data_IF_804365807310
#
_entry.id   IF_804365807310
#
_cell.length_a   1.000
_cell.length_b   1.000
_cell.length_c   1.000
_cell.angle_alpha   90.00
_cell.angle_beta   90.00
_cell.angle_gamma   90.00
#
_symmetry.space_group_name_H-M   'P 1'
#
loop_
_entity.id
_entity.type
_entity.pdbx_description
1 polymer ?
#
# COMPACT_ATOMS: atom_id res chain seq x y z
N UNK A 1 38.06 -21.84 0.35
CA UNK A 1 37.60 -22.40 1.38
C UNK A 1 35.73 -22.31 1.86
N UNK A 2 35.57 -21.09 2.36
CA UNK A 2 34.12 -20.72 2.35
C UNK A 2 33.69 -20.22 1.73
N UNK A 3 33.94 -19.81 0.33
CA UNK A 3 33.03 -19.58 -0.54
C UNK A 3 32.44 -20.62 -1.33
N UNK A 4 33.06 -21.80 -1.47
CA UNK A 4 32.67 -23.00 -1.93
C UNK A 4 31.47 -23.85 -1.32
N UNK A 5 31.41 -23.39 0.30
CA UNK A 5 30.46 -24.15 1.19
C UNK A 5 29.56 -22.93 1.11
N UNK A 6 29.58 -21.81 0.78
CA UNK A 6 28.30 -21.12 1.25
C UNK A 6 27.85 -21.79 -0.59
N UNK A 7 28.43 -21.97 -1.55
CA UNK A 7 27.85 -22.39 -2.76
C UNK A 7 27.04 -23.60 -3.11
N UNK A 8 27.68 -24.57 -2.25
CA UNK A 8 26.87 -25.36 -1.63
C UNK A 8 25.21 -25.64 -0.92
N UNK A 9 26.28 -24.47 -0.09
CA UNK A 9 24.88 -24.73 0.39
C UNK A 9 23.23 -23.99 0.05
N UNK A 10 23.73 -23.22 -1.06
CA UNK A 10 22.68 -22.11 -1.59
C UNK A 10 22.49 -22.38 -3.12
N UNK A 11 22.86 -23.58 -3.74
CA UNK A 11 22.68 -24.66 -4.58
C UNK A 11 23.43 -23.95 -6.19
N UNK A 12 24.77 -23.19 -5.58
CA UNK A 12 24.91 -22.27 -6.69
C UNK A 12 25.73 -22.88 -7.28
N UNK A 13 25.98 -24.02 -6.98
CA UNK A 13 27.40 -24.75 -7.68
C UNK A 13 26.48 -25.73 -8.70
N UNK A 14 24.80 -25.61 -8.60
CA UNK A 14 23.82 -26.28 -9.94
C UNK A 14 23.91 -25.49 -10.95
N UNK A 15 23.55 -26.70 -12.12
CA UNK A 15 23.36 -25.85 -13.37
C UNK A 15 21.75 -24.95 -13.29
N UNK A 16 22.28 -23.99 -13.78
CA UNK A 16 20.95 -22.83 -14.16
C UNK A 16 19.50 -23.36 -13.51
N UNK A 17 19.29 -23.97 -14.76
CA UNK A 17 17.78 -24.72 -14.61
C UNK A 17 17.42 -25.28 -13.17
N UNK A 18 18.54 -25.75 -12.91
CA UNK A 18 18.04 -27.21 -11.71
C UNK A 18 17.92 -25.96 -10.47
N UNK A 19 19.04 -24.83 -10.12
CA UNK A 19 18.96 -23.88 -9.10
C UNK A 19 17.76 -22.87 -9.39
N UNK A 20 16.90 -22.61 -9.94
CA UNK A 20 15.40 -22.31 -10.66
C UNK A 20 14.45 -23.20 -9.93
N UNK A 21 14.17 -24.14 -10.39
CA UNK A 21 13.52 -25.30 -9.90
C UNK A 21 13.61 -25.48 -8.50
N UNK A 22 14.97 -25.88 -8.10
CA UNK A 22 15.14 -25.83 -6.39
C UNK A 22 14.40 -25.01 -5.72
N UNK A 23 14.39 -23.53 -6.08
CA UNK A 23 14.04 -22.36 -5.56
C UNK A 23 12.68 -22.20 -5.42
N UNK A 24 11.82 -22.85 -7.02
CA UNK A 24 10.36 -22.99 -6.89
C UNK A 24 9.76 -24.04 -6.01
N UNK A 25 10.84 -24.94 -5.79
CA UNK A 25 10.07 -25.98 -4.98
C UNK A 25 10.20 -25.89 -3.67
N UNK A 26 11.40 -24.68 -3.07
CA UNK A 26 11.26 -24.21 -1.94
C UNK A 26 9.89 -23.28 -1.65
N UNK A 27 10.17 -22.37 -2.27
CA UNK A 27 8.76 -21.23 -2.07
C UNK A 27 7.02 -22.03 -2.13
N UNK A 28 7.16 -23.11 -2.72
CA UNK A 28 5.98 -23.40 -2.75
C UNK A 28 5.62 -24.23 -1.58
N UNK A 29 6.82 -24.69 -0.58
CA UNK A 29 6.62 -25.20 0.46
C UNK A 29 6.61 -24.13 1.40
N UNK A 30 6.53 -23.04 1.07
CA UNK A 30 6.76 -21.74 2.18
C UNK A 30 8.07 -21.49 2.58
N UNK A 31 8.89 -22.13 2.20
CA UNK A 31 10.57 -21.81 2.63
C UNK A 31 10.96 -20.58 0.70
N UNK A 32 11.08 -19.46 1.83
CA UNK A 32 11.42 -18.35 1.07
C UNK A 32 13.05 -18.06 1.14
N UNK A 33 13.80 -18.64 1.88
CA UNK A 33 15.07 -19.06 2.24
C UNK A 33 15.05 -17.72 3.22
N UNK A 34 16.60 -17.51 3.38
CA UNK A 34 17.36 -16.62 4.51
C UNK A 34 17.51 -15.05 3.55
N UNK A 35 16.99 -13.67 4.22
CA UNK A 35 17.69 -12.53 3.62
C UNK A 35 19.20 -12.88 3.72
N UNK A 36 19.66 -12.53 2.34
CA UNK A 36 21.05 -11.96 2.32
C UNK A 36 21.93 -10.69 3.02
N UNK A 37 20.67 -9.76 3.25
CA UNK A 37 21.10 -8.68 3.35
C UNK A 37 21.03 -8.26 5.11
N UNK A 38 20.02 -9.19 5.89
CA UNK A 38 19.30 -8.95 7.25
C UNK A 38 19.78 -10.47 8.17
N UNK A 39 20.01 -11.49 7.18
CA UNK A 39 20.28 -13.11 7.81
C UNK A 39 19.18 -13.43 8.66
N UNK A 40 17.64 -12.81 8.40
CA UNK A 40 16.66 -13.09 9.08
C UNK A 40 15.65 -13.82 7.92
N UNK A 41 14.95 -15.07 8.13
CA UNK A 41 13.98 -15.66 7.58
C UNK A 41 12.73 -15.01 6.84
N UNK A 42 13.03 -14.61 5.52
CA UNK A 42 11.90 -13.89 4.78
C UNK A 42 10.70 -14.10 5.29
N UNK A 43 10.21 -15.65 5.12
CA UNK A 43 8.77 -16.09 5.40
C UNK A 43 8.04 -15.20 6.35
N UNK A 44 9.27 -15.02 7.15
CA UNK A 44 8.96 -13.92 8.56
C UNK A 44 9.05 -12.55 8.34
N UNK A 45 9.39 -12.15 7.29
CA UNK A 45 9.71 -10.55 7.31
C UNK A 45 8.36 -10.04 6.30
N UNK A 46 8.31 -11.18 4.99
CA UNK A 46 6.69 -11.27 4.78
C UNK A 46 5.57 -11.16 5.50
N UNK A 47 5.46 -11.78 6.37
CA UNK A 47 4.15 -11.73 7.34
C UNK A 47 4.32 -10.45 8.60
N UNK A 48 5.16 -10.39 8.77
CA UNK A 48 5.05 -8.97 9.66
C UNK A 48 5.23 -7.74 8.60
N UNK A 49 5.52 -8.01 7.52
CA UNK A 49 5.26 -6.86 6.68
C UNK A 49 3.62 -6.48 6.21
N UNK A 50 3.20 -7.69 5.64
CA UNK A 50 2.01 -7.70 5.27
C UNK A 50 0.80 -7.64 6.36
N UNK A 51 1.34 -7.98 7.29
CA UNK A 51 0.02 -7.50 8.29
C UNK A 51 -0.30 -6.33 8.33
N UNK A 52 0.76 -5.06 8.39
CA UNK A 52 0.65 -3.61 8.12
C UNK A 52 0.07 -3.19 6.74
N UNK A 53 0.68 -4.05 5.92
CA UNK A 53 0.49 -3.78 4.87
C UNK A 53 -1.75 -3.72 4.93
N UNK A 54 -1.67 -5.04 4.71
CA UNK A 54 -2.98 -5.64 4.78
C UNK A 54 -3.95 -4.41 5.52
N UNK A 55 -3.54 -4.42 6.93
CA UNK A 55 -4.26 -3.21 7.64
C UNK A 55 -4.36 -1.79 6.84
N UNK A 56 -3.76 -1.49 6.33
CA UNK A 56 -3.58 0.10 5.57
C UNK A 56 -4.53 -0.01 4.67
N UNK A 57 -4.32 -1.42 3.87
CA UNK A 57 -4.76 -1.44 2.61
C UNK A 57 -6.43 -1.61 2.65
N UNK A 58 -7.22 -2.24 4.12
CA UNK A 58 -8.31 -2.66 4.04
C UNK A 58 -9.02 -1.43 4.97
N UNK A 59 -8.57 -0.44 5.46
CA UNK A 59 -8.97 0.64 5.72
C UNK A 59 -8.95 1.46 4.95
N UNK A 60 -8.04 1.59 3.82
CA UNK A 60 -7.92 2.42 2.65
C UNK A 60 -8.92 2.32 1.54
N UNK A 61 -9.54 0.92 1.53
CA UNK A 61 -10.64 0.04 0.45
C UNK A 61 -12.31 0.57 1.70
N UNK A 62 -12.36 0.20 2.56
CA UNK A 62 -13.19 0.54 3.34
C UNK A 62 -13.77 1.83 3.60
N UNK A 63 -12.90 2.99 3.67
CA UNK A 63 -13.24 4.22 3.72
C UNK A 63 -13.59 4.76 2.07
N UNK A 64 -12.39 4.21 0.76
CA UNK A 64 -13.04 5.04 -0.43
C UNK A 64 -14.29 4.27 -0.96
N UNK A 65 -14.84 2.64 -0.43
CA UNK A 65 -16.14 2.57 -0.80
C UNK A 65 -16.78 3.27 -0.15
N UNK A 66 -17.01 3.59 1.03
CA UNK A 66 -17.76 4.21 2.23
C UNK A 66 -18.47 5.90 1.38
N UNK A 67 -16.88 6.38 1.22
CA UNK A 67 -16.84 8.04 0.53
C UNK A 67 -17.60 8.30 -1.04
N UNK A 68 -17.17 7.12 -1.66
CA UNK A 68 -17.12 6.71 -2.55
C UNK A 68 -18.31 6.89 -3.49
N UNK A 69 -19.00 5.59 -2.88
CA UNK A 69 -20.50 5.59 -2.89
C UNK A 69 -21.41 6.82 -2.00
N UNK A 70 -20.98 7.43 -1.28
CA UNK A 70 -22.02 8.31 -0.48
C UNK A 70 -21.67 9.34 -1.41
N UNK A 71 -20.48 10.18 -1.82
CA UNK A 71 -20.23 11.27 -3.00
C UNK A 71 -21.18 10.74 -4.35
N UNK A 72 -20.81 9.28 -4.73
CA UNK A 72 -21.66 9.28 -5.94
C UNK A 72 -23.34 9.40 -6.29
N UNK A 73 -23.56 8.83 -4.91
CA UNK A 73 -25.06 8.71 -4.95
C UNK A 73 -25.83 10.74 -4.92
N UNK A 74 -24.73 11.34 -4.00
CA UNK A 74 -25.41 12.41 -3.58
C UNK A 74 -25.26 12.92 -5.12
N UNK A 75 -24.09 13.15 -5.69
CA UNK A 75 -23.89 13.02 -7.29
C UNK A 75 -25.53 12.89 -8.17
N UNK A 76 -25.65 11.50 -8.21
CA UNK A 76 -26.33 11.66 -8.91
C UNK A 76 -27.79 12.05 -9.12
N UNK A 77 -28.28 11.96 -7.39
CA UNK A 77 -29.47 12.63 -6.76
C UNK A 77 -29.69 14.03 -7.29
N UNK A 78 -28.44 14.67 -7.07
CA UNK A 78 -28.23 16.44 -7.66
C UNK A 78 -28.12 16.48 -9.03
N UNK A 79 -27.56 15.48 -9.81
CA UNK A 79 -27.50 15.40 -11.12
C UNK A 79 -27.83 17.28 -11.77
N UNK A 80 -26.40 17.72 -12.43
CA UNK A 80 -26.24 18.75 -13.01
C UNK A 80 -26.70 20.51 -11.51
N UNK A 81 -26.54 20.05 -10.73
CA UNK A 81 -26.58 21.27 -9.63
C UNK A 81 -25.58 21.34 -8.73
N UNK A 82 -25.33 22.23 -8.23
CA UNK A 82 -24.08 22.87 -7.51
C UNK A 82 -23.62 21.51 -6.63
N UNK A 83 -24.06 20.35 -5.75
CA UNK A 83 -23.52 19.37 -5.26
C UNK A 83 -22.92 18.30 -6.09
N UNK A 84 -23.38 18.41 -7.30
CA UNK A 84 -22.61 17.41 -8.38
C UNK A 84 -21.31 17.94 -8.79
N UNK A 85 -21.45 19.28 -9.33
CA UNK A 85 -20.19 20.00 -9.50
C UNK A 85 -19.22 20.16 -8.85
N UNK A 86 -19.48 20.21 -7.57
CA UNK A 86 -18.62 20.42 -6.68
C UNK A 86 -17.82 18.79 -5.92
N UNK A 87 -18.72 17.71 -6.09
CA UNK A 87 -17.79 16.37 -5.51
C UNK A 87 -17.17 15.75 -7.19
N UNK A 88 -17.64 16.59 -8.34
CA UNK A 88 -16.71 15.80 -9.61
C UNK A 88 -15.58 16.83 -9.42
N UNK A 89 -15.65 18.27 -9.56
CA UNK A 89 -14.50 18.75 -9.38
C UNK A 89 -13.24 18.82 -8.51
N UNK A 90 -13.60 18.39 -7.19
CA UNK A 90 -12.88 18.00 -6.14
C UNK A 90 -12.15 16.37 -6.50
N UNK A 91 -12.86 15.85 -6.70
CA UNK A 91 -12.34 13.96 -7.19
C UNK A 91 -11.76 14.39 -7.96
N UNK A 92 -11.43 15.00 -9.06
CA UNK A 92 -10.82 15.23 -9.98
C UNK A 92 -9.53 15.77 -9.87
N UNK A 93 -9.64 16.91 -8.96
CA UNK A 93 -8.76 17.59 -8.52
C UNK A 93 -7.68 16.74 -7.58
N UNK A 94 -8.45 15.93 -6.71
CA UNK A 94 -7.15 15.52 -5.88
C UNK A 94 -6.48 13.95 -6.45
N UNK A 95 -7.41 13.20 -7.40
CA UNK A 95 -7.38 12.20 -8.19
C UNK A 95 -5.84 12.87 -9.38
N UNK A 96 -5.59 14.38 -9.59
CA UNK A 96 -4.51 14.56 -10.76
C UNK A 96 -3.59 15.04 -10.08
N UNK A 97 -3.96 14.99 -8.67
CA UNK A 97 -1.77 14.91 -7.88
C UNK A 97 -1.64 13.35 -7.67
N UNK A 98 -0.67 13.40 -7.97
CA UNK A 98 0.27 11.86 -8.03
C UNK A 98 -0.20 11.59 -6.27
N UNK A 99 0.27 10.40 -5.81
CA UNK A 99 -0.77 9.55 -4.94
C UNK A 99 0.42 10.08 -3.47
N UNK A 100 1.84 10.14 -4.26
CA UNK A 100 3.53 10.67 -2.79
C UNK A 100 3.40 11.52 -2.70
N UNK A 101 3.15 12.81 -4.04
CA UNK A 101 2.63 14.01 -3.47
C UNK A 101 2.07 14.21 -2.51
N UNK A 102 0.87 13.79 -2.71
CA UNK A 102 -0.44 14.19 -1.61
C UNK A 102 -0.12 13.13 -0.33
N UNK A 103 0.82 12.58 -0.58
CA UNK A 103 1.09 11.89 0.77
C UNK A 103 2.07 12.72 1.33
N UNK A 104 3.21 13.20 1.10
CA UNK A 104 4.39 14.23 1.19
C UNK A 104 3.95 15.60 1.41
N UNK A 105 2.60 16.04 1.37
CA UNK A 105 2.03 17.29 1.60
C UNK A 105 1.32 17.30 2.86
N UNK A 106 0.66 15.77 2.46
CA UNK A 106 0.03 15.63 4.25
C UNK A 106 0.71 15.58 5.08
N UNK A 107 1.87 14.52 4.94
CA UNK A 107 3.00 14.44 5.83
C UNK A 107 3.61 16.05 6.83
N UNK A 108 3.81 16.77 5.31
CA UNK A 108 4.37 17.90 5.70
C UNK A 108 3.58 19.18 7.19
N UNK A 109 2.44 19.22 6.28
CA UNK A 109 1.41 20.09 7.22
C UNK A 109 1.22 19.55 8.33
N UNK A 110 0.69 18.35 8.32
CA UNK A 110 -0.37 17.72 9.33
C UNK A 110 0.65 17.12 10.65
N UNK A 111 1.63 16.03 10.07
CA UNK A 111 2.66 16.34 10.94
C UNK A 111 3.94 16.93 11.54
N UNK A 112 4.53 17.66 10.42
CA UNK A 112 5.84 18.70 10.69
C UNK A 112 5.09 20.17 10.95
N UNK A 113 4.50 20.74 10.12
CA UNK A 113 4.10 22.31 10.47
C UNK A 113 3.14 22.17 11.90
N UNK A 114 1.95 21.49 11.44
CA UNK A 114 0.71 21.97 12.56
C UNK A 114 1.06 20.66 13.86
N UNK A 115 1.64 19.51 14.05
CA UNK A 115 1.85 18.31 14.83
C UNK A 115 0.62 18.11 15.25
N UNK A 116 -0.30 17.72 14.68
CA UNK A 116 -1.93 17.69 14.94
C UNK A 116 -1.83 16.14 14.52
N UNK A 117 -0.72 15.33 14.02
CA UNK A 117 -0.56 14.12 14.24
C UNK A 117 0.76 14.09 14.17
N UNK A 118 1.04 12.53 14.65
CA UNK A 118 2.52 12.03 14.66
C UNK A 118 2.33 11.06 13.28
N UNK A 119 3.73 11.41 13.24
CA UNK A 119 4.16 10.28 12.25
C UNK A 119 4.40 8.80 12.36
N UNK A 120 3.94 8.41 11.67
CA UNK A 120 3.77 6.63 11.45
C UNK A 120 4.89 5.74 11.97
N UNK A 121 4.54 5.35 13.26
CA UNK A 121 6.07 4.43 13.57
C UNK A 121 5.84 3.36 14.61
N UNK A 122 6.38 2.26 14.88
CA UNK A 122 6.31 0.90 15.33
C UNK A 122 5.42 1.60 16.68
N UNK A 123 5.91 2.60 17.51
CA UNK A 123 5.59 3.20 18.65
C UNK A 123 4.35 3.86 18.73
N UNK A 124 3.83 4.30 17.74
CA UNK A 124 2.81 5.28 17.06
C UNK A 124 1.59 5.52 15.88
N UNK A 125 1.30 4.14 15.80
CA UNK A 125 0.37 3.26 14.56
C UNK A 125 -0.70 4.39 14.23
N UNK A 126 -0.23 5.82 13.67
CA UNK A 126 -1.16 6.73 13.20
C UNK A 126 -1.30 6.71 11.63
N UNK A 127 -2.43 5.65 11.18
CA UNK A 127 -2.50 5.37 9.91
C UNK A 127 -3.52 6.79 9.33
N UNK A 128 -3.84 7.20 9.71
CA UNK A 128 -5.00 8.06 9.22
C UNK A 128 -4.48 8.81 8.07
N UNK A 129 -3.38 9.31 8.36
CA UNK A 129 -3.02 10.27 6.93
C UNK A 129 -2.51 9.14 5.67
N UNK A 130 -2.00 8.26 6.18
CA UNK A 130 -1.87 7.21 5.40
C UNK A 130 -3.11 6.49 4.02
N UNK A 131 -4.02 6.32 5.26
CA UNK A 131 -5.06 6.02 4.79
C UNK A 131 -5.64 6.74 3.26
N UNK A 132 -6.03 8.18 4.08
CA UNK A 132 -6.74 9.61 3.78
C UNK A 132 -5.79 9.61 1.92
N UNK A 133 -4.51 9.56 2.22
CA UNK A 133 -3.90 9.51 0.45
C UNK A 133 -3.88 8.18 -0.15
N UNK A 134 -4.11 7.12 0.67
CA UNK A 134 -4.04 5.90 -0.72
C UNK A 134 -5.62 5.69 -0.67
N UNK A 135 -6.53 6.10 -0.17
CA UNK A 135 -8.23 6.00 0.35
C UNK A 135 -8.48 6.72 -1.55
N UNK A 136 -8.00 7.96 -1.95
CA UNK A 136 -8.46 9.32 -2.70
C UNK A 136 -8.46 8.63 -3.87
N UNK A 137 -7.60 7.99 -4.42
CA UNK A 137 -7.98 7.73 -6.07
C UNK A 137 -8.75 6.48 -5.81
N UNK A 138 -9.20 5.02 -5.47
CA UNK A 138 -9.95 4.62 -5.59
C UNK A 138 -11.62 5.07 -5.12
N UNK A 139 -11.28 5.93 -4.23
CA UNK A 139 -12.23 6.90 -4.07
C UNK A 139 -12.91 7.29 -5.35
N UNK A 140 -12.34 8.21 -5.80
CA UNK A 140 -12.54 9.18 -6.65
C UNK A 140 -13.66 8.18 -7.91
N UNK A 141 -12.44 7.54 -8.13
CA UNK A 141 -13.13 5.68 -9.14
C UNK A 141 -14.20 5.31 -8.76
N UNK A 142 -14.25 4.80 -7.49
CA UNK A 142 -15.73 4.53 -6.88
C UNK A 142 -17.08 5.72 -7.43
N UNK A 143 -16.52 7.29 -6.97
CA UNK A 143 -17.36 8.02 -6.95
C UNK A 143 -17.91 8.33 -8.46
N UNK A 144 -17.34 8.26 -9.36
CA UNK A 144 -17.54 8.35 -10.88
C UNK A 144 -18.12 6.88 -11.43
N UNK A 145 -18.16 6.04 -11.32
CA UNK A 145 -18.50 4.65 -11.23
C UNK A 145 -19.79 4.57 -10.61
N UNK A 146 -20.31 5.53 -9.76
CA UNK A 146 -21.98 5.16 -9.00
C UNK A 146 -22.38 6.31 -9.30
N UNK A 147 -22.17 7.59 -9.80
CA UNK A 147 -22.75 8.63 -10.41
C UNK A 147 -23.82 8.01 -11.73
#
# INVERSE_FOLDING_TARGET
AVRAVLEARYNLDKPLPEQYMIYLGNMIHGDFGVSLKSGRDIAQIIGESFGISAKLGIMAMLMALFFGIVFGCTAALARNRWPDRMIIFFTTLFVSVPSFVLATLLLLIFCLKLGWFQVWSSSNQNYLLPVISLALYPMSYITRLTK
#
